data_IF_881632778807
#
_entry.id   IF_881632778807
#
_cell.length_a   1.000
_cell.length_b   1.000
_cell.length_c   1.000
_cell.angle_alpha   90.00
_cell.angle_beta   90.00
_cell.angle_gamma   90.00
#
_symmetry.space_group_name_H-M   'P 1'
#
loop_
_entity.id
_entity.type
_entity.pdbx_description
1 polymer ?
#
# COMPACT_ATOMS: atom_id res chain seq x y z
N UNK A 1 -15.45 -6.63 -4.48
CA UNK A 1 -15.40 -4.63 -4.90
C UNK A 1 -13.89 -4.35 -5.32
N UNK A 2 -13.83 -3.61 -6.15
CA UNK A 2 -12.76 -3.21 -6.87
C UNK A 2 -11.33 -3.10 -6.09
N UNK A 3 -10.28 -3.03 -5.98
CA UNK A 3 -9.64 -2.15 -5.08
C UNK A 3 -8.41 -1.34 -5.93
N UNK A 4 -8.44 0.10 -5.41
CA UNK A 4 -7.51 1.08 -6.23
C UNK A 4 -6.09 1.17 -5.92
N UNK A 5 -5.45 1.01 -6.67
CA UNK A 5 -4.01 1.33 -6.21
C UNK A 5 -3.38 2.95 -6.66
N UNK A 6 -3.05 3.50 -6.21
CA UNK A 6 -2.72 4.96 -6.50
C UNK A 6 -1.22 4.94 -6.16
N UNK A 7 -0.65 5.50 -6.82
CA UNK A 7 0.99 5.56 -6.92
C UNK A 7 1.45 7.23 -7.19
N UNK A 8 1.74 7.91 -6.52
CA UNK A 8 1.70 9.79 -6.33
C UNK A 8 2.89 9.76 -5.56
N UNK A 9 3.61 10.85 -6.34
CA UNK A 9 4.91 11.96 -5.28
C UNK A 9 4.53 12.50 -4.37
N UNK A 10 5.34 12.33 -3.04
CA UNK A 10 5.00 13.08 -1.93
C UNK A 10 6.37 13.51 -1.41
N UNK A 11 6.57 14.56 -1.08
CA UNK A 11 8.41 15.25 -0.64
C UNK A 11 8.88 14.55 -1.23
N UNK A 12 8.93 14.26 -3.14
CA UNK A 12 9.84 13.96 -3.26
C UNK A 12 10.14 12.42 -3.64
N UNK A 13 9.32 11.23 -2.46
CA UNK A 13 9.24 10.21 -2.77
C UNK A 13 8.32 9.85 -3.47
N UNK A 14 8.30 8.59 -3.88
CA UNK A 14 7.27 7.68 -4.92
C UNK A 14 6.36 7.40 -3.60
N UNK A 15 5.00 6.96 -3.26
CA UNK A 15 4.37 6.46 -2.70
C UNK A 15 3.56 5.56 -3.01
N UNK A 16 2.53 4.64 -2.78
CA UNK A 16 1.34 4.12 -2.92
C UNK A 16 0.40 3.56 -2.36
N UNK A 17 -0.50 3.88 -2.51
CA UNK A 17 -1.62 3.97 -1.33
C UNK A 17 -2.75 3.02 -2.18
N UNK A 18 -3.51 1.94 -1.26
CA UNK A 18 -4.40 1.14 -1.81
C UNK A 18 -5.90 1.58 -0.71
N UNK A 19 -6.94 1.74 -1.59
CA UNK A 19 -8.39 1.98 -1.14
C UNK A 19 -9.11 1.12 -1.97
N UNK A 20 -10.89 1.17 -1.11
CA UNK A 20 -11.84 0.40 -1.84
C UNK A 20 -12.52 1.47 -2.42
N UNK A 21 -12.49 2.87 -2.39
CA UNK A 21 -12.86 4.04 -3.35
C UNK A 21 -12.27 4.95 -3.73
N UNK A 22 -12.71 5.36 -5.35
CA UNK A 22 -11.89 6.43 -5.97
C UNK A 22 -12.88 7.58 -6.41
N UNK A 23 -12.87 8.07 -6.22
CA UNK A 23 -13.46 9.48 -7.00
C UNK A 23 -12.58 10.42 -7.51
N UNK A 24 -13.61 10.81 -8.72
CA UNK A 24 -12.66 11.41 -9.97
C UNK A 24 -13.68 12.47 -10.06
N UNK A 25 -14.25 12.69 -10.09
CA UNK A 25 -15.35 14.09 -10.35
C UNK A 25 -14.68 15.34 -9.71
N UNK A 26 -13.81 15.51 -8.70
CA UNK A 26 -13.00 16.74 -8.42
C UNK A 26 -11.96 16.72 -9.46
N UNK A 27 -12.36 18.42 -10.26
CA UNK A 27 -11.19 18.50 -11.69
C UNK A 27 -9.57 18.31 -11.54
N UNK A 28 -9.17 18.70 -10.04
CA UNK A 28 -7.76 18.67 -9.82
C UNK A 28 -7.41 17.44 -9.11
N UNK A 29 -8.63 16.66 -8.42
CA UNK A 29 -7.87 15.80 -7.11
C UNK A 29 -8.46 14.74 -7.23
N UNK A 30 -7.86 13.48 -7.02
CA UNK A 30 -8.12 12.08 -6.80
C UNK A 30 -8.30 12.05 -5.75
N UNK A 31 -10.09 12.09 -5.43
CA UNK A 31 -10.83 11.82 -4.27
C UNK A 31 -10.30 10.04 -3.42
N UNK A 32 -9.60 10.13 -2.79
CA UNK A 32 -9.36 8.15 -1.77
C UNK A 32 -10.15 8.10 -0.91
N UNK A 33 -10.97 7.34 -0.59
CA UNK A 33 -11.62 7.04 0.66
C UNK A 33 -11.56 5.13 1.33
N UNK A 34 -12.10 5.13 2.26
CA UNK A 34 -11.57 3.72 2.69
C UNK A 34 -10.17 2.88 2.07
N UNK A 35 -9.25 3.45 2.59
CA UNK A 35 -7.75 3.30 2.64
C UNK A 35 -7.46 1.55 3.04
N UNK A 36 -6.98 0.54 2.79
CA UNK A 36 -5.86 -0.68 3.11
C UNK A 36 -4.94 -0.19 3.82
N UNK A 37 -4.81 -0.36 4.55
CA UNK A 37 -3.53 -0.25 5.11
C UNK A 37 -3.05 -1.53 5.95
N UNK A 38 -1.89 -2.19 6.26
CA UNK A 38 -1.67 -3.52 6.85
C UNK A 38 -2.00 -3.24 8.42
N UNK A 39 -2.78 -3.83 9.16
CA UNK A 39 -2.23 -3.97 10.67
C UNK A 39 -0.85 -3.97 10.77
N UNK A 40 -0.98 -3.86 12.25
CA UNK A 40 0.32 -3.64 13.10
C UNK A 40 0.93 -4.90 13.04
N UNK A 41 1.95 -5.36 12.39
CA UNK A 41 2.86 -6.77 12.85
C UNK A 41 3.50 -5.99 13.35
N UNK A 42 3.80 -7.14 14.33
CA UNK A 42 5.01 -6.48 15.56
C UNK A 42 6.46 -6.87 14.96
N UNK A 43 6.51 -7.54 13.62
CA UNK A 43 7.71 -7.27 12.87
C UNK A 43 6.92 -6.48 11.35
N UNK A 44 7.65 -5.53 11.34
CA UNK A 44 7.90 -4.38 10.42
C UNK A 44 8.78 -5.07 9.24
N UNK A 45 8.35 -5.07 7.99
CA UNK A 45 9.04 -6.01 7.03
C UNK A 45 9.62 -4.77 6.61
N UNK A 46 8.58 -3.53 6.01
CA UNK A 46 8.66 -2.77 5.25
C UNK A 46 8.82 -1.22 5.88
N UNK A 47 9.81 -0.46 5.71
CA UNK A 47 9.79 0.61 6.18
C UNK A 47 8.79 2.01 5.24
N UNK A 48 8.31 1.65 4.16
CA UNK A 48 7.50 2.39 3.13
C UNK A 48 6.15 2.35 4.09
N UNK A 49 5.97 1.04 4.10
CA UNK A 49 4.15 0.88 4.54
C UNK A 49 3.96 1.28 5.53
N UNK A 50 5.26 1.55 6.86
CA UNK A 50 4.92 1.92 8.39
C UNK A 50 5.14 3.72 8.17
N UNK A 51 5.74 4.53 7.25
CA UNK A 51 5.51 5.69 7.25
C UNK A 51 4.27 6.27 6.58
N UNK A 52 3.69 5.45 5.17
CA UNK A 52 2.34 5.82 4.96
C UNK A 52 1.71 5.44 6.12
N UNK A 53 1.36 4.96 6.74
CA UNK A 53 0.47 4.82 8.06
C UNK A 53 0.76 5.52 9.11
N UNK A 54 2.15 6.29 9.56
CA UNK A 54 2.10 7.10 10.24
C UNK A 54 1.77 8.83 9.62
N UNK A 55 1.63 8.82 8.35
CA UNK A 55 1.23 9.90 7.61
C UNK A 55 0.06 9.92 7.27
N UNK A 56 -0.49 8.61 6.74
CA UNK A 56 -1.97 8.83 6.28
C UNK A 56 -3.34 7.85 7.18
N UNK A 57 -2.68 7.25 7.94
CA UNK A 57 -3.61 5.96 8.81
C UNK A 57 -4.43 6.63 9.44
N UNK A 58 -4.56 7.91 9.79
CA UNK A 58 -5.86 8.34 10.66
C UNK A 58 -6.43 9.31 9.90
N UNK A 59 -6.25 9.36 8.71
CA UNK A 59 -7.28 9.71 7.63
C UNK A 59 -8.27 9.40 6.85
N UNK A 60 -9.58 9.78 6.87
CA UNK A 60 -10.75 9.04 6.63
C UNK A 60 -10.74 9.20 5.43
N UNK A 61 -10.67 10.72 4.31
CA UNK A 61 -10.64 10.79 3.34
C UNK A 61 -9.42 11.85 2.49
N UNK A 62 -8.74 11.29 1.50
CA UNK A 62 -7.46 11.95 1.03
C UNK A 62 -7.75 12.53 -0.42
N UNK A 63 -7.25 13.84 -0.37
CA UNK A 63 -7.50 14.42 -1.66
C UNK A 63 -6.03 14.62 -2.17
N UNK A 64 -5.73 14.10 -3.11
CA UNK A 64 -4.55 13.93 -3.94
C UNK A 64 -4.69 14.43 -5.35
N UNK A 65 -3.62 15.64 -5.43
CA UNK A 65 -3.34 16.38 -6.49
C UNK A 65 -3.40 15.61 -7.86
N UNK A 66 -4.25 15.69 -8.93
CA UNK A 66 -4.01 14.95 -9.53
C UNK A 66 -2.31 14.88 -10.66
N UNK A 67 -1.98 16.14 -10.51
CA UNK A 67 -0.34 16.57 -10.68
C UNK A 67 0.49 15.44 -10.51
N UNK A 68 0.11 15.14 -9.13
CA UNK A 68 1.03 14.47 -8.28
C UNK A 68 0.49 12.62 -8.91
N UNK A 69 -0.09 12.59 -9.15
CA UNK A 69 -0.44 11.10 -9.54
C UNK A 69 0.01 10.85 -10.49
N UNK A 70 1.09 9.77 -10.68
CA UNK A 70 1.84 9.02 -11.47
C UNK A 70 1.27 8.05 -12.21
N UNK A 71 0.48 6.56 -11.43
CA UNK A 71 -0.06 5.48 -12.04
C UNK A 71 -1.76 5.31 -11.25
N UNK A 72 -2.55 5.33 -11.74
CA UNK A 72 -4.16 4.50 -10.95
C UNK A 72 -4.18 2.95 -11.86
N UNK A 73 -4.32 2.13 -10.68
CA UNK A 73 -4.69 0.55 -10.98
C UNK A 73 -5.75 0.06 -10.32
N UNK A 74 -6.50 -0.44 -11.15
CA UNK A 74 -7.57 -0.82 -10.67
C UNK A 74 -7.69 -2.68 -10.52
N UNK A 75 -7.96 -3.21 -9.70
CA UNK A 75 -8.22 -4.56 -9.07
C UNK A 75 -9.15 -5.06 -8.55
N UNK A 76 -9.60 -6.28 -9.66
CA UNK A 76 -10.59 -7.12 -9.10
C UNK A 76 -10.27 -7.46 -7.77
N UNK A 77 -11.60 -7.53 -6.94
CA UNK A 77 -11.06 -8.56 -5.18
C UNK A 77 -10.41 -9.89 -4.83
N UNK A 78 -10.60 -10.33 -5.58
CA UNK A 78 -9.72 -11.57 -5.91
C UNK A 78 -8.07 -11.38 -6.63
N UNK A 79 -7.77 -10.81 -6.59
CA UNK A 79 -5.81 -10.20 -7.11
C UNK A 79 -5.41 -9.96 -5.67
N UNK A 80 -6.16 -9.21 -4.66
CA UNK A 80 -5.48 -8.73 -3.11
C UNK A 80 -5.83 -9.83 -2.03
N UNK A 81 -6.48 -10.65 -2.01
CA UNK A 81 -6.47 -12.37 -1.27
C UNK A 81 -5.36 -12.56 -0.66
N UNK A 82 -5.07 -13.01 0.42
CA UNK A 82 -3.83 -12.53 1.34
C UNK A 82 -3.22 -13.79 0.45
N UNK A 83 -2.03 -13.48 -0.38
CA UNK A 83 -0.91 -14.56 -0.65
C UNK A 83 -0.54 -14.25 1.02
N UNK A 84 -0.65 -15.70 1.80
CA UNK A 84 0.15 -15.86 2.77
C UNK A 84 1.66 -15.48 2.31
N UNK A 85 2.27 -14.31 3.06
CA UNK A 85 3.69 -14.55 3.27
C UNK A 85 4.62 -15.87 3.32
N UNK A 86 4.55 -16.41 2.37
CA UNK A 86 5.28 -17.65 1.51
C UNK A 86 6.64 -17.76 2.81
N UNK A 87 6.44 -17.80 4.07
CA UNK A 87 7.20 -17.98 5.17
C UNK A 87 8.52 -19.52 4.45
N UNK A 88 9.15 -18.76 3.96
CA UNK A 88 10.12 -20.34 3.77
C UNK A 88 11.08 -20.65 4.87
N UNK A 89 10.89 -22.14 5.70
CA UNK A 89 11.96 -22.30 6.55
C UNK A 89 13.19 -22.61 6.15
N UNK A 90 13.79 -21.64 6.54
CA UNK A 90 15.76 -22.14 5.90
C UNK A 90 16.27 -22.92 6.66
N UNK A 91 16.58 -24.12 6.42
CA UNK A 91 17.09 -25.34 7.03
C UNK A 91 18.74 -24.75 6.94
N UNK A 92 19.38 -23.89 8.44
CA UNK A 92 20.29 -23.65 9.02
C UNK A 92 21.45 -25.29 8.34
N UNK A 93 22.26 -24.73 8.09
CA UNK A 93 23.01 -26.05 7.66
C UNK A 93 24.12 -26.03 8.78
N UNK A 94 24.21 -26.97 9.38
CA UNK A 94 25.44 -26.81 10.17
C UNK A 94 26.75 -27.27 9.49
N UNK A 95 27.45 -26.33 9.31
CA UNK A 95 29.11 -27.19 8.78
C UNK A 95 29.34 -28.04 9.11
N UNK A 96 29.38 -29.25 9.36
CA UNK A 96 29.91 -30.05 9.86
C UNK A 96 31.26 -30.31 9.36
N UNK A 97 31.98 -29.58 9.92
CA UNK A 97 33.96 -30.11 9.55
C UNK A 97 34.46 -31.59 9.46
N UNK A 98 34.97 -31.62 8.54
CA UNK A 98 35.67 -32.48 8.51
C UNK A 98 37.10 -32.54 7.53
#
# INVERSE_FOLDING_TARGET
MPIYRVHFKWNEKDLQLKAKSLDLTHPYFVSIKDLILAKESKLIIDPTEDEVRRLFGKADHLMIPFQTVSLIEEFKDDAFGDQPSKVMDFKLIEDSEN
#
